data_IF_527155944035
#
_entry.id   IF_527155944035
#
_cell.length_a   1.000
_cell.length_b   1.000
_cell.length_c   1.000
_cell.angle_alpha   90.00
_cell.angle_beta   90.00
_cell.angle_gamma   90.00
#
_symmetry.space_group_name_H-M   'P 1'
#
loop_
_entity.id
_entity.type
_entity.pdbx_description
1 polymer ?
#
# COMPACT_ATOMS: atom_id res chain seq x y z
N UNK A 1 -16.13 2.30 16.58
CA UNK A 1 -16.37 1.58 14.97
C UNK A 1 -15.59 1.94 14.19
N UNK A 2 -14.59 0.76 14.03
CA UNK A 2 -13.78 0.80 12.74
C UNK A 2 -14.34 0.05 11.08
N UNK A 3 -14.85 0.95 10.81
CA UNK A 3 -15.30 0.60 9.82
C UNK A 3 -14.53 -0.22 8.75
N UNK A 4 -14.42 -1.26 8.53
CA UNK A 4 -13.98 -2.13 7.48
C UNK A 4 -14.80 -2.68 6.68
N UNK A 5 -14.12 -1.98 5.41
CA UNK A 5 -14.44 -2.95 3.55
C UNK A 5 -13.95 -3.86 3.53
N UNK A 6 -13.98 -5.18 2.84
CA UNK A 6 -13.44 -6.00 1.83
C UNK A 6 -14.02 -6.31 0.82
N UNK A 7 -12.99 -5.80 -0.30
CA UNK A 7 -13.59 -5.98 -1.55
C UNK A 7 -12.84 -7.08 -2.14
N UNK A 8 -13.47 -8.00 -3.06
CA UNK A 8 -12.88 -8.82 -3.54
C UNK A 8 -13.40 -9.23 -4.84
N UNK A 9 -12.66 -8.78 -6.35
CA UNK A 9 -13.05 -8.85 -7.43
C UNK A 9 -14.00 -7.62 -8.47
N UNK A 10 -13.82 -6.89 -7.31
CA UNK A 10 -14.24 -5.14 -8.07
C UNK A 10 -13.57 -5.05 -8.92
N UNK A 11 -13.71 -4.53 -9.71
CA UNK A 11 -13.18 -3.16 -10.47
C UNK A 11 -13.16 -1.90 -9.69
N UNK A 12 -11.54 -1.11 -9.68
CA UNK A 12 -11.13 -0.43 -9.66
C UNK A 12 -12.53 0.87 -9.18
N UNK A 13 -12.77 1.24 -9.96
CA UNK A 13 -14.02 1.91 -10.80
C UNK A 13 -15.49 1.70 -9.48
N UNK A 14 -15.74 0.93 -9.39
CA UNK A 14 -16.85 0.02 -7.84
C UNK A 14 -16.19 0.40 -6.62
N UNK A 15 -15.32 -0.09 -6.29
CA UNK A 15 -14.46 0.07 -5.26
C UNK A 15 -14.37 1.94 -5.09
N UNK A 16 -14.15 2.81 -5.84
CA UNK A 16 -14.33 4.42 -5.84
C UNK A 16 -15.63 4.92 -5.57
N UNK A 17 -16.78 4.02 -6.27
CA UNK A 17 -18.02 4.10 -6.06
C UNK A 17 -18.78 4.41 -4.50
N UNK A 18 -18.36 2.92 -4.24
CA UNK A 18 -18.58 2.12 -2.69
C UNK A 18 -17.71 3.73 -1.70
N UNK A 19 -16.66 3.98 -2.04
CA UNK A 19 -15.87 4.99 -1.36
C UNK A 19 -16.62 5.99 -0.97
N UNK A 20 -17.34 6.27 -2.06
CA UNK A 20 -18.52 7.65 -2.00
C UNK A 20 -19.31 7.91 -1.11
N UNK A 21 -20.15 6.52 -1.00
CA UNK A 21 -21.00 6.36 -0.11
C UNK A 21 -21.15 5.89 1.31
N UNK A 22 -19.42 5.39 1.90
CA UNK A 22 -19.18 5.14 2.91
C UNK A 22 -18.41 6.01 3.81
N UNK A 23 -18.90 7.04 4.39
CA UNK A 23 -17.88 8.17 4.97
C UNK A 23 -17.49 7.42 5.96
N UNK A 24 -16.35 7.60 6.89
CA UNK A 24 -15.82 7.24 7.73
C UNK A 24 -14.90 6.36 7.59
N UNK A 25 -14.83 5.49 6.40
CA UNK A 25 -14.16 4.43 6.25
C UNK A 25 -12.80 4.55 6.70
N UNK A 26 -12.21 3.26 7.80
CA UNK A 26 -10.77 3.63 8.10
C UNK A 26 -9.58 2.52 7.74
N UNK A 27 -10.54 1.47 7.36
CA UNK A 27 -9.82 0.31 6.76
C UNK A 27 -10.29 -0.50 5.35
N UNK A 28 -9.21 -0.33 4.36
CA UNK A 28 -9.55 -0.70 3.58
C UNK A 28 -9.76 -2.29 2.62
N UNK A 29 -9.70 -2.86 2.40
CA UNK A 29 -9.07 -4.57 1.93
C UNK A 29 -9.47 -4.84 0.51
N UNK A 30 -9.12 -5.12 -0.91
CA UNK A 30 -9.14 -5.61 -1.75
C UNK A 30 -8.42 -6.69 -2.54
N UNK A 31 -8.75 -6.62 -3.40
CA UNK A 31 -7.61 -7.69 -4.32
C UNK A 31 -6.88 -6.88 -5.59
N UNK A 32 -5.46 -7.92 -6.08
CA UNK A 32 -5.03 -7.20 -7.52
C UNK A 32 -5.67 -7.63 -8.52
N UNK A 33 -7.24 -7.89 -8.50
CA UNK A 33 -7.78 -8.02 -9.79
C UNK A 33 -8.35 -6.86 -9.75
N UNK A 34 -8.65 -5.34 -8.74
CA UNK A 34 -9.30 -3.93 -8.85
C UNK A 34 -8.42 -3.40 -9.08
N UNK A 35 -6.82 -4.17 -9.46
CA UNK A 35 -5.90 -3.05 -9.84
C UNK A 35 -5.34 -3.18 -11.31
N UNK A 36 -6.02 -4.24 -12.10
CA UNK A 36 -5.57 -4.60 -13.46
C UNK A 36 -6.09 -3.16 -13.91
N UNK A 37 -6.72 -2.63 -14.38
CA UNK A 37 -7.00 -1.46 -14.70
C UNK A 37 -6.85 -0.62 -15.02
N UNK A 38 -5.47 0.02 -13.88
CA UNK A 38 -5.24 1.08 -13.59
C UNK A 38 -4.18 1.83 -14.24
N UNK A 39 -3.86 0.51 -14.92
CA UNK A 39 -2.33 1.07 -15.62
C UNK A 39 -2.91 2.17 -16.74
N UNK A 40 -4.09 1.65 -17.62
CA UNK A 40 -4.59 2.33 -18.84
C UNK A 40 -5.28 3.76 -18.59
N UNK A 41 -5.83 3.73 -17.23
CA UNK A 41 -6.62 4.81 -16.68
C UNK A 41 -6.51 5.92 -15.56
N UNK A 42 -5.28 5.77 -15.11
CA UNK A 42 -4.70 6.89 -14.27
C UNK A 42 -5.39 7.89 -14.21
N UNK A 43 -5.25 8.94 -15.47
CA UNK A 43 -6.06 10.58 -15.73
C UNK A 43 -7.44 10.31 -15.27
N UNK A 44 -8.60 9.44 -15.38
CA UNK A 44 -9.78 9.16 -15.29
C UNK A 44 -10.18 9.06 -13.75
N UNK A 45 -9.34 8.06 -13.08
CA UNK A 45 -9.22 8.00 -11.45
C UNK A 45 -8.88 9.45 -10.83
N UNK A 46 -8.28 10.22 -11.47
CA UNK A 46 -7.74 11.08 -10.61
C UNK A 46 -9.03 12.12 -9.71
N UNK A 47 -9.52 12.81 -10.82
CA UNK A 47 -11.07 13.60 -10.67
C UNK A 47 -11.78 12.66 -9.68
N UNK A 48 -12.17 11.93 -9.74
CA UNK A 48 -12.90 11.04 -8.49
C UNK A 48 -12.61 10.94 -7.29
N UNK A 49 -11.27 10.57 -7.27
CA UNK A 49 -10.19 10.60 -6.04
C UNK A 49 -10.50 11.63 -5.10
N UNK A 50 -10.58 13.19 -5.97
CA UNK A 50 -10.35 14.27 -4.65
C UNK A 50 -11.67 14.56 -3.55
N UNK A 51 -12.43 13.98 -4.60
CA UNK A 51 -13.73 13.86 -3.54
C UNK A 51 -14.10 13.18 -2.16
N UNK A 52 -13.66 11.77 -2.95
CA UNK A 52 -13.26 10.70 -1.58
C UNK A 52 -12.25 10.60 -0.68
N UNK A 53 -11.26 11.31 -1.22
CA UNK A 53 -9.72 11.39 -0.08
C UNK A 53 -10.42 12.96 1.00
N UNK A 54 -11.41 13.64 0.96
CA UNK A 54 -12.17 14.81 1.66
C UNK A 54 -13.39 13.85 2.77
N UNK A 55 -14.09 12.72 1.82
CA UNK A 55 -14.66 12.20 2.75
C UNK A 55 -14.25 10.58 3.62
N UNK A 56 -13.10 10.15 3.21
CA UNK A 56 -12.99 8.90 3.82
C UNK A 56 -11.43 9.26 4.48
N UNK A 57 -11.55 8.83 5.91
CA UNK A 57 -10.13 8.61 5.95
C UNK A 57 -9.61 7.15 6.42
N UNK A 58 -9.17 6.54 5.22
CA UNK A 58 -8.33 5.66 5.16
C UNK A 58 -6.98 5.74 5.21
N UNK A 59 -6.45 5.08 6.39
CA UNK A 59 -5.21 4.78 7.36
C UNK A 59 -4.83 3.29 6.63
N UNK A 60 -5.78 2.70 6.95
CA UNK A 60 -5.46 1.09 6.76
C UNK A 60 -5.76 0.61 5.41
N UNK A 61 -4.80 -0.04 4.96
CA UNK A 61 -5.32 -0.54 3.59
C UNK A 61 -4.11 -2.09 3.35
N UNK A 62 -5.40 -3.23 2.87
CA UNK A 62 -5.10 -4.93 3.00
C UNK A 62 -4.58 -4.99 1.16
N UNK A 63 -3.94 -5.49 0.50
CA UNK A 63 -4.21 -5.41 -0.97
C UNK A 63 -3.18 -6.95 -0.98
N UNK A 64 -4.85 -7.60 -1.55
CA UNK A 64 -4.40 -8.94 -1.54
C UNK A 64 -4.01 -9.62 -3.03
N UNK A 65 -2.83 -10.50 -3.38
CA UNK A 65 -2.89 -10.80 -4.63
C UNK A 65 -1.05 -9.72 -5.07
N UNK A 66 -0.50 -10.18 -6.44
CA UNK A 66 0.57 -9.29 -6.60
C UNK A 66 0.82 -8.15 -7.14
N UNK A 67 1.32 -6.90 -6.66
CA UNK A 67 1.25 -5.88 -6.77
C UNK A 67 2.45 -5.22 -7.77
N UNK A 68 2.73 -4.80 -8.63
CA UNK A 68 3.12 -4.12 -9.37
C UNK A 68 4.14 -2.73 -8.30
N UNK A 69 5.02 -2.19 -8.85
CA UNK A 69 5.57 -0.95 -8.20
C UNK A 69 4.72 -0.05 -9.10
N UNK A 70 3.74 -0.03 -10.25
CA UNK A 70 3.16 0.82 -10.70
C UNK A 70 1.98 1.15 -9.80
N UNK A 71 1.03 -0.23 -9.68
CA UNK A 71 -0.04 -0.44 -8.59
C UNK A 71 0.21 0.67 -7.03
N UNK A 72 1.47 0.35 -6.64
CA UNK A 72 1.62 0.38 -5.41
C UNK A 72 2.26 2.03 -5.40
N UNK A 73 2.66 2.40 -6.51
CA UNK A 73 2.64 4.38 -6.67
C UNK A 73 1.54 4.79 -7.11
N UNK A 74 0.44 4.29 -7.27
CA UNK A 74 -0.99 4.57 -7.38
C UNK A 74 -1.75 4.79 -5.73
N UNK A 75 -1.56 3.15 -5.79
CA UNK A 75 -1.96 3.28 -4.19
C UNK A 75 -1.62 4.37 -3.21
N UNK A 76 -0.49 4.58 -3.53
CA UNK A 76 0.30 5.77 -2.21
C UNK A 76 0.00 7.50 -2.33
N UNK A 77 -0.72 7.84 -3.69
CA UNK A 77 -0.87 8.76 -4.63
C UNK A 77 -2.80 8.64 -3.92
N UNK A 78 -3.43 7.52 -4.71
CA UNK A 78 -4.67 8.07 -4.08
C UNK A 78 -5.07 7.91 -2.11
N UNK A 79 -4.07 6.97 -1.68
CA UNK A 79 -4.13 7.01 -0.03
C UNK A 79 -3.42 7.84 0.37
N UNK A 80 -3.11 8.96 0.17
CA UNK A 80 -1.94 10.09 0.99
C UNK A 80 -2.08 9.88 2.32
N UNK A 81 -2.98 9.52 3.05
CA UNK A 81 -2.54 9.35 4.64
C UNK A 81 -2.46 8.18 5.17
N UNK A 82 -2.33 7.23 4.31
CA UNK A 82 -1.97 5.41 4.59
C UNK A 82 -1.19 5.36 5.87
N UNK A 83 -1.45 4.72 6.52
CA UNK A 83 -0.77 4.78 7.79
C UNK A 83 -0.21 3.18 7.77
N UNK A 84 -0.93 2.45 8.12
CA UNK A 84 -0.78 0.95 7.47
C UNK A 84 -0.93 0.29 6.02
N UNK A 85 0.01 -0.66 6.02
CA UNK A 85 0.03 -0.91 4.39
C UNK A 85 0.41 -2.55 4.43
N UNK A 86 -0.54 -3.39 4.31
CA UNK A 86 -0.23 -4.75 4.34
C UNK A 86 -0.49 -4.88 2.23
N UNK A 87 1.11 -6.21 1.77
CA UNK A 87 0.58 -6.37 0.21
C UNK A 87 1.51 -7.32 0.32
N UNK A 88 0.84 -7.78 -0.84
CA UNK A 88 1.91 -9.22 -1.20
C UNK A 88 2.63 -9.28 -2.50
N UNK A 89 3.73 -9.44 -1.89
CA UNK A 89 4.65 -9.20 -3.35
C UNK A 89 5.04 -10.52 -4.07
N UNK A 90 5.65 -10.84 -5.13
CA UNK A 90 6.35 -11.94 -5.59
C UNK A 90 7.64 -10.81 -5.90
N UNK A 91 8.34 -11.56 -4.90
CA UNK A 91 10.01 -11.57 -5.18
C UNK A 91 10.87 -10.73 -6.06
N UNK A 92 10.44 -10.28 -7.23
CA UNK A 92 11.34 -9.52 -8.22
C UNK A 92 11.52 -8.40 -8.04
N UNK A 93 10.40 -7.73 -7.63
CA UNK A 93 10.10 -6.04 -7.07
C UNK A 93 10.32 -5.30 -5.85
N UNK A 94 10.85 -6.62 -4.78
CA UNK A 94 10.38 -5.67 -3.35
C UNK A 94 11.61 -4.78 -3.36
N UNK A 95 12.89 -4.90 -3.33
CA UNK A 95 13.73 -3.88 -3.39
C UNK A 95 13.04 -2.37 -4.01
N UNK A 96 12.57 -2.40 -4.92
CA UNK A 96 12.16 -1.04 -5.52
C UNK A 96 11.18 -0.57 -4.60
N UNK A 97 9.60 -1.42 -4.39
CA UNK A 97 8.75 -1.16 -4.16
C UNK A 97 9.13 -0.50 -2.16
N UNK A 98 9.84 -1.31 -1.70
CA UNK A 98 10.71 -0.89 -0.31
C UNK A 98 11.28 0.70 -0.52
N UNK A 99 12.08 0.86 -1.55
CA UNK A 99 12.92 1.89 -1.67
C UNK A 99 11.74 3.13 -1.82
N UNK A 100 10.93 3.02 -3.19
CA UNK A 100 10.08 3.88 -2.77
C UNK A 100 8.82 4.03 -1.57
N UNK A 101 8.76 2.94 -0.80
CA UNK A 101 7.76 3.35 0.14
C UNK A 101 8.45 4.42 1.29
N UNK A 102 9.78 3.77 1.38
CA UNK A 102 10.75 4.53 2.56
C UNK A 102 11.63 5.48 2.32
N UNK A 103 11.47 5.98 0.95
CA UNK A 103 12.26 7.39 0.68
C UNK A 103 11.48 8.53 1.13
N UNK A 104 12.55 9.17 1.69
CA UNK A 104 12.17 10.37 2.33
C UNK A 104 11.95 11.65 1.70
N UNK A 105 12.34 11.17 0.23
CA UNK A 105 11.72 12.29 -1.00
C UNK A 105 10.67 12.21 -1.70
N UNK A 106 9.98 10.94 -1.15
CA UNK A 106 8.23 10.76 -1.85
C UNK A 106 7.61 11.57 -0.42
N UNK A 107 6.77 12.36 -0.34
CA UNK A 107 5.97 13.24 0.55
C UNK A 107 4.54 12.59 0.62
N UNK A 108 4.58 11.64 -0.62
CA UNK A 108 3.45 10.84 -0.36
C UNK A 108 3.10 9.65 0.30
N UNK A 109 4.11 9.11 1.03
CA UNK A 109 4.00 7.80 1.71
C UNK A 109 4.62 8.65 3.21
N UNK A 110 4.23 10.03 3.78
CA UNK A 110 5.54 10.58 4.40
C UNK A 110 4.34 9.78 6.08
N UNK A 111 3.23 9.26 6.01
CA UNK A 111 2.38 9.40 7.12
C UNK A 111 2.27 7.37 7.26
N UNK A 112 3.45 6.60 6.36
CA UNK A 112 3.59 5.53 6.86
C UNK A 112 4.59 5.06 7.91
N UNK A 113 3.77 4.20 8.67
CA UNK A 113 4.72 3.60 9.42
C UNK A 113 4.82 2.80 10.32
N UNK A 114 3.87 1.53 8.98
CA UNK A 114 4.07 -0.16 9.30
C UNK A 114 3.32 -0.53 7.62
N UNK A 115 4.62 -1.43 7.52
CA UNK A 115 4.85 -1.65 6.07
C UNK A 115 4.29 -3.69 6.70
N UNK A 116 3.80 -4.59 6.25
CA UNK A 116 3.97 -5.60 6.26
C UNK A 116 3.81 -6.26 4.50
N UNK A 117 4.98 -7.02 4.36
CA UNK A 117 4.59 -7.64 2.99
C UNK A 117 4.52 -9.12 3.07
N UNK A 118 3.79 -9.85 2.59
CA UNK A 118 3.45 -11.08 2.79
C UNK A 118 4.05 -11.94 1.55
N UNK A 119 3.99 -13.17 1.63
CA UNK A 119 4.15 -14.46 0.89
C UNK A 119 5.97 -14.24 0.35
N UNK A 120 6.41 -13.52 1.32
CA UNK A 120 8.02 -13.41 0.89
C UNK A 120 8.85 -14.31 1.75
N UNK A 121 10.07 -15.12 0.61
CA UNK A 121 11.47 -15.66 1.48
C UNK A 121 11.95 -14.57 2.37
N UNK A 122 12.50 -15.79 3.13
CA UNK A 122 13.52 -15.06 4.52
C UNK A 122 14.79 -14.08 3.97
N UNK A 123 15.12 -14.45 2.32
CA UNK A 123 15.85 -13.74 1.46
C UNK A 123 16.03 -12.71 1.70
N UNK A 124 14.64 -12.09 1.40
CA UNK A 124 14.37 -10.87 1.43
C UNK A 124 14.12 -10.21 2.76
N UNK A 125 14.09 -10.66 3.59
CA UNK A 125 14.29 -9.63 4.94
C UNK A 125 15.58 -9.34 4.99
N UNK A 126 16.87 -10.42 4.45
CA UNK A 126 18.23 -9.64 5.00
C UNK A 126 18.41 -8.22 3.90
N UNK A 127 17.88 -8.80 2.89
CA UNK A 127 17.97 -7.48 1.62
C UNK A 127 17.54 -6.59 1.60
N UNK A 128 16.45 -6.62 2.63
CA UNK A 128 15.96 -5.29 3.17
C UNK A 128 16.09 -4.74 4.02
N UNK A 129 16.75 -5.22 5.50
CA UNK A 129 17.89 -4.95 6.32
C UNK A 129 19.22 -4.15 5.70
N UNK A 130 19.47 -4.52 4.21
CA UNK A 130 20.40 -4.28 3.91
C UNK A 130 20.29 -2.60 2.98
N UNK A 131 19.18 -2.87 2.11
CA UNK A 131 18.56 -1.71 1.79
C UNK A 131 18.20 -0.30 2.59
N UNK A 132 17.62 -0.61 3.99
CA UNK A 132 16.88 0.13 4.69
C UNK A 132 18.40 0.86 5.14
N UNK A 133 19.37 0.38 5.88
CA UNK A 133 21.00 0.66 6.16
C UNK A 133 21.61 1.52 4.41
N UNK A 134 22.10 0.73 3.78
CA UNK A 134 22.85 1.51 2.61
C UNK A 134 22.21 2.58 2.04
N UNK A 135 20.84 2.63 2.42
CA UNK A 135 20.39 3.95 1.30
C UNK A 135 19.67 4.98 2.71
N UNK A 136 20.00 4.40 3.89
CA UNK A 136 19.90 5.51 4.77
C UNK A 136 17.93 6.06 5.19
N UNK A 137 16.98 4.82 4.48
CA UNK A 137 16.33 5.11 3.97
C UNK A 137 15.30 5.33 5.57
N UNK A 138 15.05 5.25 6.60
CA UNK A 138 14.44 5.01 7.99
C UNK A 138 15.24 4.76 9.11
N UNK A 139 15.53 5.78 10.23
CA UNK A 139 16.08 5.95 11.73
C UNK A 139 14.82 5.21 12.33
N UNK A 140 15.57 4.47 13.59
CA UNK A 140 14.80 3.84 14.58
C UNK A 140 13.76 3.12 14.10
N UNK A 141 13.76 1.93 13.46
CA UNK A 141 13.09 1.32 12.97
C UNK A 141 12.87 -0.29 13.50
N UNK A 142 12.06 -1.14 13.74
CA UNK A 142 12.08 -2.46 13.80
C UNK A 142 11.90 -3.18 12.72
N UNK A 143 12.13 -4.38 12.27
CA UNK A 143 11.75 -5.10 11.30
C UNK A 143 11.85 -6.46 12.03
N UNK A 144 10.57 -7.50 11.61
CA UNK A 144 10.51 -9.14 11.68
C UNK A 144 10.07 -9.79 10.82
N UNK A 145 10.48 -10.79 10.83
CA UNK A 145 10.44 -11.68 9.61
C UNK A 145 9.07 -12.87 10.04
N UNK A 146 8.35 -13.23 10.24
CA UNK A 146 7.10 -13.80 10.56
C UNK A 146 6.38 -14.65 9.63
N UNK A 147 6.14 -15.66 9.87
CA UNK A 147 5.11 -16.16 8.99
C UNK A 147 5.23 -16.28 7.32
N UNK A 148 6.60 -16.27 6.84
CA UNK A 148 6.68 -16.13 5.75
C UNK A 148 6.03 -14.38 5.26
N UNK A 149 6.36 -13.52 6.22
CA UNK A 149 5.58 -12.42 6.30
C UNK A 149 7.13 -11.05 6.57
N UNK A 150 7.50 -10.22 6.05
CA UNK A 150 8.16 -8.69 6.77
C UNK A 150 7.03 -7.57 7.21
N UNK A 151 7.31 -7.59 8.48
CA UNK A 151 6.96 -6.56 8.85
C UNK A 151 7.74 -5.95 9.67
N UNK A 152 7.52 -4.32 9.13
CA UNK A 152 8.56 -3.52 9.32
C UNK A 152 7.82 -2.10 10.03
N UNK A 153 8.16 -1.66 11.20
CA UNK A 153 7.49 -0.63 11.78
C UNK A 153 8.46 0.98 12.20
N UNK A 154 8.42 2.15 11.97
CA UNK A 154 8.96 3.23 12.89
C UNK A 154 8.42 4.39 13.00
#
# INVERSE_FOLDING_TARGET
>A
MHNIINIRRFPFEEIIKLLCLTPNLHTLQFDEYSLQEINSNFTKYNILLQDILKKNKIENLVLTGTCSLNQIRFIIYVFSKLKYLEIDIYSTNISSIIQYLLSKTHNQAQHLFYLCISYIEEVYFEKTKDLIKLKNLLDNYSIEYINYSLRLWW
#
